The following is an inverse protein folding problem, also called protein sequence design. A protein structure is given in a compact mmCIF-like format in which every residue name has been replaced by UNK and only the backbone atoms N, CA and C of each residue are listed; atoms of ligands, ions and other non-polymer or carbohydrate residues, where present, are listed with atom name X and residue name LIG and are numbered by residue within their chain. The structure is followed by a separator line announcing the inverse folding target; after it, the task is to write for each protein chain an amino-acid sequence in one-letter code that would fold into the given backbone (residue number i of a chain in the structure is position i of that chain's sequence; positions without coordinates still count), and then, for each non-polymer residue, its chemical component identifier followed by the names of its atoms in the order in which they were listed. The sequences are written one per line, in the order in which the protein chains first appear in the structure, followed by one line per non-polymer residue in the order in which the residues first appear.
data_IF_813680523665
#
_entry.id   IF_813680523665
#
_cell.length_a   1.000
_cell.length_b   1.000
_cell.length_c   1.000
_cell.angle_alpha   90.00
_cell.angle_beta   90.00
_cell.angle_gamma   90.00
#
_symmetry.space_group_name_H-M   'P 1'
#
loop_
_entity.id
_entity.type
_entity.pdbx_description
1 polymer ?
#
# COMPACT_ATOMS: atom_id res chain seq x y z
N UNK A 1 -80.71 4.17 -2.41
CA UNK A 1 -79.71 4.50 -3.72
C UNK A 1 -78.47 4.90 -3.42
N UNK A 2 -77.87 4.42 -3.40
CA UNK A 2 -75.96 4.23 -3.70
C UNK A 2 -75.47 5.85 -2.93
N UNK A 3 -74.99 5.61 -1.63
CA UNK A 3 -73.50 4.36 -1.54
C UNK A 3 -72.94 5.93 -1.93
N UNK A 4 -71.40 6.33 -1.00
CA UNK A 4 -70.18 6.81 -1.23
C UNK A 4 -69.21 6.19 -0.49
N UNK A 5 -68.59 5.63 -1.50
CA UNK A 5 -67.10 4.74 -0.21
C UNK A 5 -66.14 5.71 -0.10
N UNK A 6 -65.73 5.37 1.35
CA UNK A 6 -64.08 5.83 1.76
C UNK A 6 -63.58 4.80 1.48
N UNK A 7 -62.44 5.02 0.98
CA UNK A 7 -61.66 3.69 0.86
C UNK A 7 -60.16 4.31 1.83
N UNK A 8 -59.78 3.51 2.38
CA UNK A 8 -59.01 3.56 3.58
C UNK A 8 -57.70 3.46 2.98
N UNK A 9 -56.54 4.57 3.23
CA UNK A 9 -55.19 3.96 2.88
C UNK A 9 -54.77 3.80 4.58
N UNK A 10 -54.08 2.47 4.02
CA UNK A 10 -53.85 1.67 5.83
C UNK A 10 -51.93 2.68 4.97
N UNK A 11 -51.46 3.42 6.20
CA UNK A 11 -50.43 4.19 6.08
C UNK A 11 -48.86 2.77 6.27
N UNK A 12 -48.39 2.65 5.59
CA UNK A 12 -47.60 0.86 5.91
C UNK A 12 -46.31 1.53 6.54
N UNK A 13 -46.48 1.53 8.24
CA UNK A 13 -45.32 2.09 8.87
C UNK A 13 -44.26 1.47 8.69
N UNK A 14 -44.50 -0.06 8.30
CA UNK A 14 -43.06 -0.78 8.17
C UNK A 14 -41.94 -0.67 7.10
N UNK A 15 -41.98 0.31 6.15
CA UNK A 15 -41.26 0.57 4.93
C UNK A 15 -40.75 1.97 5.62
N UNK A 16 -40.88 2.78 6.73
CA UNK A 16 -40.68 4.21 7.23
C UNK A 16 -39.98 3.74 7.92
N UNK A 17 -40.20 2.76 8.84
CA UNK A 17 -38.72 2.09 10.31
C UNK A 17 -37.83 1.62 9.59
N UNK A 18 -37.52 0.87 8.36
CA UNK A 18 -36.50 0.26 7.29
C UNK A 18 -35.91 1.42 6.90
N UNK A 19 -36.48 2.38 6.31
CA UNK A 19 -35.48 3.33 5.23
C UNK A 19 -34.60 4.18 6.69
N UNK A 20 -35.26 4.76 7.81
CA UNK A 20 -34.81 5.46 9.26
C UNK A 20 -33.78 4.70 9.63
N UNK A 21 -33.99 3.43 10.36
CA UNK A 21 -33.05 2.07 10.61
C UNK A 21 -31.71 2.39 10.01
N UNK A 22 -31.64 2.13 8.43
CA UNK A 22 -30.98 1.94 7.22
C UNK A 22 -30.17 3.30 7.13
N UNK A 23 -30.67 4.49 7.29
CA UNK A 23 -29.83 6.20 7.48
C UNK A 23 -29.28 5.82 8.78
N UNK A 24 -29.71 5.79 9.98
CA UNK A 24 -29.43 5.86 11.32
C UNK A 24 -27.74 4.91 11.30
N UNK A 25 -28.28 3.88 10.69
CA UNK A 25 -26.72 2.85 10.44
C UNK A 25 -25.58 3.66 9.33
N UNK A 26 -25.99 3.60 8.23
CA UNK A 26 -25.47 4.72 7.38
C UNK A 26 -24.52 5.84 7.96
N UNK A 27 -25.36 6.71 8.67
CA UNK A 27 -25.01 7.23 9.91
C UNK A 27 -23.93 7.50 10.57
N UNK A 28 -24.16 6.41 11.42
CA UNK A 28 -23.08 5.89 12.24
C UNK A 28 -22.14 5.48 11.81
N UNK A 29 -21.72 4.42 10.66
CA UNK A 29 -20.92 3.81 10.26
C UNK A 29 -19.97 4.67 9.59
N UNK A 30 -20.78 6.06 9.11
CA UNK A 30 -20.32 7.19 8.28
C UNK A 30 -19.38 7.84 9.38
N UNK A 31 -19.43 8.25 10.68
CA UNK A 31 -18.84 8.89 11.48
C UNK A 31 -18.18 8.01 12.36
N UNK A 32 -18.01 6.38 12.45
CA UNK A 32 -17.25 6.12 12.76
C UNK A 32 -15.91 5.77 12.07
N UNK A 33 -16.13 5.22 10.23
CA UNK A 33 -15.07 5.64 9.65
C UNK A 33 -14.42 7.46 9.43
N UNK A 34 -15.11 8.51 9.88
CA UNK A 34 -14.54 9.40 9.90
C UNK A 34 -13.50 9.73 11.09
N UNK A 35 -13.88 9.37 12.69
CA UNK A 35 -13.22 9.03 13.58
C UNK A 35 -12.04 8.04 13.44
N UNK A 36 -12.19 6.95 13.04
CA UNK A 36 -11.03 6.53 12.74
C UNK A 36 -10.04 6.74 11.70
N UNK A 37 -10.60 8.10 10.40
CA UNK A 37 -9.67 8.44 9.81
C UNK A 37 -9.07 9.65 10.30
N UNK A 38 -9.58 10.65 11.11
CA UNK A 38 -9.15 11.49 11.94
C UNK A 38 -8.07 10.94 12.55
N UNK A 39 -8.57 10.29 13.82
CA UNK A 39 -7.70 9.57 14.79
C UNK A 39 -6.08 9.05 13.62
N UNK A 40 -6.29 8.61 12.71
CA UNK A 40 -4.89 8.02 12.09
C UNK A 40 -3.74 8.77 11.21
N UNK A 41 -4.32 10.13 10.81
CA UNK A 41 -3.71 11.27 10.35
C UNK A 41 -3.32 12.44 11.61
N UNK A 42 -3.82 12.30 12.80
CA UNK A 42 -3.32 12.49 13.70
C UNK A 42 -1.71 12.05 14.08
N UNK A 43 -1.84 10.52 14.33
CA UNK A 43 -0.89 9.64 14.70
C UNK A 43 0.56 9.68 13.56
N UNK A 44 0.40 9.80 12.27
CA UNK A 44 1.35 10.17 11.20
C UNK A 44 2.55 11.59 11.13
N UNK A 45 1.24 12.50 12.30
CA UNK A 45 1.57 13.90 12.50
C UNK A 45 2.38 13.64 14.26
N UNK A 46 2.25 12.70 15.19
CA UNK A 46 2.95 12.64 16.34
C UNK A 46 4.11 11.77 16.24
N UNK A 47 4.07 10.57 15.04
CA UNK A 47 4.81 9.71 14.48
C UNK A 47 6.01 11.18 14.11
N UNK A 48 5.78 11.70 12.72
CA UNK A 48 6.88 12.56 12.65
C UNK A 48 7.18 13.95 13.43
N UNK A 49 6.96 14.06 14.65
CA UNK A 49 7.04 14.93 15.39
C UNK A 49 8.06 14.33 16.48
N UNK A 50 8.07 12.71 17.01
CA UNK A 50 9.29 11.92 17.47
C UNK A 50 9.97 11.58 16.69
N UNK A 51 9.63 11.28 15.59
CA UNK A 51 11.49 11.27 14.78
C UNK A 51 12.24 12.59 14.09
N UNK A 52 11.59 13.64 14.32
CA UNK A 52 12.06 14.92 14.14
C UNK A 52 12.68 14.98 15.42
N UNK A 53 12.56 14.52 16.51
CA UNK A 53 13.12 15.04 17.96
C UNK A 53 14.32 13.79 17.92
N UNK A 54 14.03 12.89 17.30
CA UNK A 54 15.04 11.16 17.89
C UNK A 54 14.24 10.91 19.14
N UNK A 55 13.00 10.83 19.54
CA UNK A 55 11.89 10.26 20.33
C UNK A 55 12.06 8.74 20.32
N UNK A 56 12.62 8.09 20.38
CA UNK A 56 13.09 6.51 19.61
C UNK A 56 11.75 5.71 20.89
N UNK A 57 11.47 6.04 21.90
CA UNK A 57 10.28 5.43 22.93
C UNK A 57 8.95 5.47 22.02
N UNK A 58 8.51 6.65 21.46
CA UNK A 58 7.35 6.76 21.04
C UNK A 58 7.34 6.23 20.00
N UNK A 59 8.36 6.24 19.38
CA UNK A 59 8.60 5.58 17.60
C UNK A 59 8.12 4.33 17.65
N UNK A 60 8.69 3.85 18.84
CA UNK A 60 8.71 2.27 19.21
C UNK A 60 7.24 1.96 19.63
N UNK A 61 6.44 2.69 20.95
CA UNK A 61 5.02 2.60 21.35
C UNK A 61 4.32 2.94 19.75
N UNK A 62 4.38 4.15 19.46
CA UNK A 62 3.53 4.28 17.76
C UNK A 62 3.21 2.65 17.10
N UNK A 63 4.60 1.76 17.07
CA UNK A 63 5.06 0.94 15.77
C UNK A 63 4.63 -0.39 16.54
N UNK A 64 4.58 -0.41 18.21
CA UNK A 64 3.55 -1.62 18.41
C UNK A 64 1.76 -1.30 18.52
N UNK A 65 1.49 -0.03 18.33
CA UNK A 65 0.16 0.10 18.43
C UNK A 65 -0.59 -0.37 16.99
N UNK A 66 0.25 -0.10 16.09
CA UNK A 66 -0.10 -0.49 14.58
C UNK A 66 0.13 -1.55 14.46
N UNK A 67 1.21 -2.40 14.57
CA UNK A 67 1.58 -3.86 14.58
C UNK A 67 0.89 -4.73 15.37
N UNK A 68 -0.29 -4.13 16.37
CA UNK A 68 -0.92 -4.99 16.84
C UNK A 68 -2.10 -4.86 16.53
N UNK A 69 -2.46 -3.56 15.38
CA UNK A 69 -3.93 -3.50 14.81
C UNK A 69 -3.42 -4.43 13.36
N UNK A 70 -2.65 -4.18 12.51
CA UNK A 70 -2.54 -5.30 11.41
C UNK A 70 -2.56 -6.77 11.88
N UNK A 71 -1.99 -7.12 12.89
CA UNK A 71 -2.08 -8.28 12.95
C UNK A 71 -3.37 -8.73 13.41
N UNK A 72 -4.47 -8.21 14.65
CA UNK A 72 -5.48 -8.42 14.79
C UNK A 72 -7.02 -7.90 13.61
N UNK A 73 -6.01 -7.17 12.52
CA UNK A 73 -7.55 -6.94 11.87
C UNK A 73 -7.03 -8.08 10.60
N UNK A 74 -5.61 -8.73 10.18
CA UNK A 74 -5.48 -9.38 8.95
C UNK A 74 -6.29 -10.51 8.82
N UNK A 75 -6.98 -10.63 7.48
CA UNK A 75 -7.86 -11.61 7.66
C UNK A 75 -7.46 -12.44 6.08
N UNK A 76 -7.89 -13.93 5.76
CA UNK A 76 -7.89 -14.69 4.39
C UNK A 76 -8.39 -13.42 3.98
N UNK A 77 -8.45 -12.82 2.41
CA UNK A 77 -9.57 -12.00 1.76
C UNK A 77 -10.04 -12.99 0.94
N UNK A 78 -11.58 -12.97 0.42
CA UNK A 78 -12.45 -14.10 -0.47
C UNK A 78 -12.11 -13.06 -1.87
N UNK A 79 -10.69 -13.08 -2.24
CA UNK A 79 -10.03 -12.38 -3.84
C UNK A 79 -11.54 -12.32 -4.98
N UNK A 80 -12.44 -13.55 -5.46
CA UNK A 80 -13.02 -13.29 -5.81
C UNK A 80 -14.08 -12.26 -5.92
N UNK A 81 -14.20 -12.04 -4.75
CA UNK A 81 -15.51 -10.38 -4.60
C UNK A 81 -14.57 -9.61 -5.02
N UNK A 82 -13.20 -9.43 -4.80
CA UNK A 82 -12.61 -8.04 -5.14
C UNK A 82 -12.65 -7.76 -6.59
N UNK A 83 -12.86 -6.46 -6.75
CA UNK A 83 -12.46 -5.72 -8.19
C UNK A 83 -12.14 -6.10 -9.01
N UNK A 84 -11.64 -6.52 -10.11
CA UNK A 84 -10.67 -6.52 -11.07
C UNK A 84 -9.99 -5.11 -11.67
N UNK A 85 -9.02 -5.31 -11.55
CA UNK A 85 -8.67 -4.53 -12.95
C UNK A 85 -8.10 -4.75 -13.97
N UNK A 86 -8.71 -4.81 -15.18
CA UNK A 86 -8.48 -5.60 -16.71
C UNK A 86 -7.39 -5.00 -16.93
N UNK A 87 -7.33 -3.25 -17.23
CA UNK A 87 -6.43 -2.86 -17.91
C UNK A 87 -4.68 -3.51 -17.09
N UNK A 88 -4.82 -3.52 -15.77
CA UNK A 88 -3.27 -3.95 -15.26
C UNK A 88 -3.26 -5.52 -15.92
N UNK A 89 -4.34 -6.06 -15.91
CA UNK A 89 -4.22 -8.00 -15.88
C UNK A 89 -3.32 -7.89 -17.27
N UNK A 90 -3.70 -6.58 -18.41
CA UNK A 90 -3.22 -6.99 -19.52
C UNK A 90 -1.59 -6.62 -19.41
N UNK A 91 -0.85 -6.57 -18.30
CA UNK A 91 0.71 -5.75 -18.20
C UNK A 91 1.14 -6.72 -17.37
N UNK A 92 0.77 -7.70 -16.62
CA UNK A 92 1.25 -9.15 -16.11
C UNK A 92 1.98 -9.18 -17.05
N UNK A 93 3.45 -9.26 -16.63
CA UNK A 93 4.66 -9.84 -17.79
C UNK A 93 4.86 -11.69 -17.69
N UNK A 94 4.61 -12.32 -18.70
CA UNK A 94 4.58 -13.32 -19.34
C UNK A 94 5.62 -14.30 -18.40
N UNK A 95 6.13 -13.97 -17.42
CA UNK A 95 6.72 -15.17 -16.56
C UNK A 95 6.39 -15.36 -15.33
N UNK A 96 5.32 -14.37 -15.00
CA UNK A 96 4.34 -14.18 -13.87
C UNK A 96 3.52 -15.41 -13.86
N UNK A 97 4.09 -16.65 -14.59
CA UNK A 97 3.37 -17.42 -14.71
C UNK A 97 2.94 -18.18 -13.48
N UNK A 98 1.78 -18.62 -13.23
CA UNK A 98 1.20 -19.84 -11.99
C UNK A 98 -0.41 -20.14 -12.58
N UNK A 99 0.05 -21.60 -13.23
CA UNK A 99 -1.27 -22.39 -13.09
C UNK A 99 -2.56 -21.84 -13.33
N UNK A 100 -3.19 -22.64 -14.37
CA UNK A 100 -4.69 -23.18 -14.87
C UNK A 100 -5.79 -21.96 -14.30
N UNK A 101 -5.79 -20.94 -13.03
CA UNK A 101 -6.69 -20.08 -12.60
C UNK A 101 -6.92 -18.69 -13.34
N UNK A 102 -5.64 -18.32 -13.83
CA UNK A 102 -5.05 -17.08 -14.36
C UNK A 102 -4.95 -16.04 -13.03
N UNK A 103 -3.84 -15.42 -13.40
CA UNK A 103 -3.72 -14.31 -12.15
C UNK A 103 -4.21 -13.09 -12.94
N UNK A 104 -5.15 -12.05 -11.82
CA UNK A 104 -5.57 -10.62 -12.13
C UNK A 104 -5.46 -10.23 -11.04
N UNK A 105 -5.22 -8.95 -11.88
CA UNK A 105 -4.87 -7.89 -11.02
C UNK A 105 -6.05 -7.02 -10.25
N UNK A 106 -6.12 -7.08 -9.27
CA UNK A 106 -6.92 -5.75 -8.41
C UNK A 106 -6.75 -4.48 -8.29
N UNK A 107 -8.10 -4.15 -8.48
CA UNK A 107 -8.21 -2.55 -8.44
C UNK A 107 -8.10 -2.01 -7.13
N UNK A 108 -6.93 -1.27 -6.94
CA UNK A 108 -7.28 0.10 -5.59
C UNK A 108 -7.66 0.93 -5.86
N UNK A 109 -7.47 1.77 -4.70
CA UNK A 109 -7.99 3.39 -4.90
C UNK A 109 -6.12 4.09 -5.20
N UNK A 110 -6.41 4.64 -6.79
CA UNK A 110 -5.14 4.86 -6.84
C UNK A 110 -4.99 6.61 -6.21
N UNK A 111 -4.61 6.81 -4.96
CA UNK A 111 -4.18 7.75 -4.61
C UNK A 111 -2.54 8.03 -4.00
N UNK A 112 -2.07 8.62 -3.32
CA UNK A 112 -0.50 8.58 -3.28
C UNK A 112 -0.30 7.61 -2.04
N UNK A 113 -1.13 7.00 -1.81
CA UNK A 113 -0.97 5.92 -1.01
C UNK A 113 -1.44 4.30 -1.59
N UNK A 114 -1.28 4.28 -2.67
CA UNK A 114 -1.46 2.97 -3.05
C UNK A 114 -0.69 1.73 -3.17
N UNK A 115 0.15 2.15 -2.37
CA UNK A 115 1.13 0.85 -1.94
C UNK A 115 0.77 0.48 -0.70
N UNK A 116 0.14 1.47 -0.18
CA UNK A 116 -0.24 0.42 1.09
C UNK A 116 -2.02 0.22 0.92
N UNK A 117 -2.35 0.86 0.39
CA UNK A 117 -4.14 0.35 -0.19
C UNK A 117 -3.65 -1.42 -0.84
N UNK A 118 -2.84 -1.51 -1.51
CA UNK A 118 -2.60 -2.53 -2.42
C UNK A 118 -2.14 -3.85 -1.10
N UNK A 119 -1.29 -3.36 -0.49
CA UNK A 119 -0.87 -4.58 0.70
C UNK A 119 -2.39 -4.86 1.72
N UNK A 120 -2.83 -3.89 2.07
CA UNK A 120 -3.79 -3.87 2.70
C UNK A 120 -4.96 -4.82 2.09
N UNK A 121 -5.14 -4.90 0.83
CA UNK A 121 -6.58 -5.63 0.02
C UNK A 121 -5.62 -6.66 0.68
N UNK A 122 -4.49 -7.36 -0.21
CA UNK A 122 -3.84 -8.62 -0.02
C UNK A 122 -4.21 -9.20 1.70
N UNK A 123 -4.19 -8.10 2.75
CA UNK A 123 -3.85 -8.72 4.14
C UNK A 123 -5.64 -8.69 4.96
N UNK A 124 -6.46 -8.12 4.30
CA UNK A 124 -7.56 -7.80 4.89
C UNK A 124 -8.83 -8.02 3.97
N UNK A 125 -8.69 -7.60 2.35
CA UNK A 125 -9.98 -7.58 1.48
C UNK A 125 -10.04 -5.92 1.10
N UNK A 126 -9.82 -5.38 1.70
CA UNK A 126 -10.19 -3.54 1.86
C UNK A 126 -9.00 -2.78 2.19
N UNK A 127 -8.83 -1.90 2.09
CA UNK A 127 -7.99 -0.50 2.60
C UNK A 127 -7.89 0.17 3.53
N UNK A 128 -8.37 -0.69 4.92
CA UNK A 128 -8.83 -0.11 6.14
C UNK A 128 -7.20 0.19 7.14
N UNK A 129 -6.30 -1.04 6.73
CA UNK A 129 -5.34 -0.96 7.25
C UNK A 129 -4.00 0.06 6.34
N UNK A 130 -3.86 0.54 5.05
CA UNK A 130 -3.70 1.15 4.35
C UNK A 130 -2.39 2.11 5.53
N UNK A 131 -2.98 3.12 6.22
CA UNK A 131 -2.37 3.72 7.17
C UNK A 131 -1.49 3.52 8.37
N UNK A 132 -2.00 2.14 8.88
CA UNK A 132 -1.16 1.68 9.79
C UNK A 132 -0.05 1.01 9.02
N UNK A 133 -0.16 0.61 8.10
CA UNK A 133 1.20 0.00 7.13
C UNK A 133 2.35 0.69 6.62
N UNK A 134 1.52 2.24 6.20
CA UNK A 134 2.65 3.18 6.06
C UNK A 134 3.27 3.74 7.43
N UNK A 135 2.32 3.93 8.82
CA UNK A 135 3.02 4.26 9.65
C UNK A 135 4.37 3.41 10.20
N UNK A 136 3.89 2.04 10.21
CA UNK A 136 4.68 0.97 10.66
C UNK A 136 5.83 0.73 9.33
N UNK A 137 5.63 1.22 8.24
CA UNK A 137 6.75 1.21 6.63
C UNK A 137 7.31 2.66 7.38
N UNK A 138 7.13 3.86 7.76
CA UNK A 138 8.17 4.63 8.39
C UNK A 138 8.58 4.26 9.83
N UNK A 139 8.39 3.96 10.20
CA UNK A 139 9.07 3.55 11.98
C UNK A 139 10.05 2.69 11.63
N UNK A 140 9.76 1.53 11.07
CA UNK A 140 10.82 0.52 9.86
C UNK A 140 12.05 1.60 9.47
N UNK A 141 12.11 2.03 8.45
CA UNK A 141 12.94 3.20 7.59
C UNK A 141 13.43 3.81 8.64
N UNK A 142 12.95 4.47 9.42
CA UNK A 142 13.39 5.34 10.89
C UNK A 142 14.38 4.62 11.69
N UNK A 143 14.11 3.03 11.97
CA UNK A 143 14.89 2.29 13.48
C UNK A 143 15.81 1.36 12.28
N UNK A 144 15.61 1.08 11.61
CA UNK A 144 16.54 -0.07 10.81
C UNK A 144 17.00 0.53 9.19
N UNK A 145 16.76 1.57 8.90
CA UNK A 145 16.90 2.26 7.86
C UNK A 145 18.22 2.21 7.20
N UNK A 146 19.52 2.11 7.87
CA UNK A 146 20.94 1.63 7.66
C UNK A 146 20.88 -0.03 6.96
N UNK A 147 19.88 -0.80 7.58
CA UNK A 147 20.46 -1.76 7.06
C UNK A 147 20.22 -1.89 5.37
N UNK A 148 18.80 -1.14 5.00
CA UNK A 148 18.62 -1.30 3.47
C UNK A 148 19.75 -0.57 2.77
N UNK A 149 20.83 0.58 3.03
CA UNK A 149 21.43 1.50 2.16
C UNK A 149 22.41 0.54 2.03
N UNK A 150 23.18 -0.84 2.54
CA UNK A 150 23.92 -1.52 1.71
C UNK A 150 23.18 -2.94 0.70
N UNK A 151 21.80 -3.05 0.63
CA UNK A 151 21.02 -3.95 -0.31
C UNK A 151 21.73 -3.67 -2.00
N UNK A 152 22.24 -5.50 -2.12
CA UNK A 152 23.05 -5.47 -3.55
C UNK A 152 21.95 -4.41 -4.60
N UNK A 153 20.26 -4.15 -4.99
CA UNK A 153 19.70 -4.10 -5.67
C UNK A 153 20.22 -2.59 -5.81
N UNK A 154 20.78 -2.03 -4.96
CA UNK A 154 21.46 -0.50 -4.79
C UNK A 154 22.47 -0.12 -5.72
N UNK A 155 23.63 -1.02 -5.34
CA UNK A 155 24.89 -1.24 -5.71
C UNK A 155 24.72 -1.68 -7.46
N UNK A 156 23.72 -2.12 -8.18
CA UNK A 156 23.30 -2.54 -9.49
C UNK A 156 22.45 -1.65 -10.07
N UNK A 157 22.01 -0.41 -9.39
CA UNK A 157 21.74 0.85 -10.31
C UNK A 157 23.00 1.59 -10.53
N UNK A 158 23.84 1.74 -9.29
CA UNK A 158 24.96 2.45 -8.94
C UNK A 158 26.18 2.35 -9.75
N UNK A 159 26.00 0.67 -9.90
CA UNK A 159 27.49 0.21 -11.02
C UNK A 159 26.93 0.09 -12.79
N UNK A 160 26.02 -0.40 -12.90
CA UNK A 160 25.18 -0.64 -14.50
C UNK A 160 25.25 0.88 -15.25
N UNK A 161 26.31 0.67 -16.01
CA UNK A 161 26.33 1.49 -17.51
C UNK A 161 25.16 1.75 -18.28
N UNK A 162 24.47 1.37 -18.36
CA UNK A 162 22.75 1.56 -18.79
C UNK A 162 22.18 2.20 -18.48
N UNK A 163 22.29 2.49 -16.74
CA UNK A 163 21.81 3.46 -16.41
C UNK A 163 22.26 4.66 -16.15
N UNK A 164 24.02 4.56 -16.13
CA UNK A 164 24.47 6.00 -15.87
C UNK A 164 24.41 6.51 -16.67
N UNK A 165 23.75 6.45 -17.90
CA UNK A 165 23.79 7.26 -19.91
C UNK A 165 22.89 8.51 -19.51
N UNK A 166 21.93 8.23 -18.50
CA UNK A 166 20.83 9.68 -18.76
C UNK A 166 20.49 9.68 -17.53
N UNK A 167 20.14 8.72 -16.48
CA UNK A 167 18.75 8.40 -15.53
C UNK A 167 19.12 8.20 -13.77
N UNK A 168 20.48 8.44 -13.81
CA UNK A 168 20.96 8.19 -12.57
C UNK A 168 19.65 9.02 -11.33
N UNK A 169 19.70 10.40 -11.75
CA UNK A 169 18.98 10.61 -10.69
C UNK A 169 17.93 10.61 -10.21
N UNK A 170 16.79 10.44 -11.90
CA UNK A 170 15.55 9.88 -11.83
C UNK A 170 15.74 8.00 -11.35
N UNK A 171 16.57 7.27 -11.23
CA UNK A 171 16.03 6.18 -10.81
C UNK A 171 16.93 5.93 -9.47
N UNK A 172 17.60 7.52 -8.42
CA UNK A 172 17.40 7.37 -7.02
C UNK A 172 16.20 8.10 -6.53
N UNK A 173 15.59 8.92 -7.31
CA UNK A 173 14.24 9.49 -6.99
C UNK A 173 13.16 8.24 -6.86
N UNK A 174 13.64 7.43 -7.94
CA UNK A 174 12.04 5.97 -7.70
C UNK A 174 12.90 5.08 -6.42
N UNK A 175 14.01 4.80 -6.10
CA UNK A 175 14.68 4.57 -4.67
C UNK A 175 14.02 5.14 -3.58
N UNK A 176 14.64 6.71 -3.48
CA UNK A 176 14.71 7.63 -2.49
C UNK A 176 13.30 8.77 -2.87
N UNK A 177 12.26 8.39 -3.41
CA UNK A 177 11.32 9.96 -3.07
C UNK A 177 11.58 10.54 -2.12
N UNK A 178 12.45 11.52 -2.19
CA UNK A 178 12.47 12.80 -1.51
C UNK A 178 12.30 14.05 -2.38
N UNK A 179 12.21 15.31 -1.20
CA UNK A 179 12.71 16.79 -2.27
C UNK A 179 14.10 16.94 -3.09
N UNK A 180 14.67 16.37 -2.35
CA UNK A 180 16.17 16.28 -2.49
C UNK A 180 16.80 15.13 -1.61
N UNK A 181 18.06 14.64 -2.72
CA UNK A 181 18.39 13.47 -2.68
C UNK A 181 19.63 13.63 -2.17
N UNK A 182 20.40 13.54 -1.40
CA UNK A 182 21.83 13.59 -0.94
C UNK A 182 23.02 12.21 -1.14
N UNK A 183 24.30 13.06 -1.48
CA UNK A 183 25.26 11.37 -1.58
C UNK A 183 24.97 10.30 -1.02
N UNK A 184 24.89 10.79 0.29
CA UNK A 184 25.24 9.84 1.66
C UNK A 184 23.33 8.98 1.68
N UNK A 185 23.42 7.76 1.28
CA UNK A 185 22.55 6.86 1.47
C UNK A 185 21.71 6.92 2.82
N UNK A 186 22.07 6.53 3.80
CA UNK A 186 21.97 6.89 5.49
C UNK A 186 20.81 8.13 5.77
N UNK A 187 21.09 9.61 4.97
CA UNK A 187 20.63 11.03 5.01
C UNK A 187 19.36 10.78 3.73
N UNK A 188 19.50 10.13 2.90
CA UNK A 188 17.91 9.75 2.30
C UNK A 188 17.45 8.65 3.07
N UNK A 189 17.36 7.98 3.68
CA UNK A 189 16.89 6.81 4.31
C UNK A 189 16.03 7.39 5.28
N UNK A 190 16.70 7.99 5.81
CA UNK A 190 15.95 8.88 7.15
C UNK A 190 15.23 9.70 6.39
N UNK A 191 15.56 10.68 5.36
CA UNK A 191 14.45 11.89 4.80
C UNK A 191 13.32 10.99 4.25
N UNK A 192 13.35 9.58 3.83
CA UNK A 192 11.98 9.15 2.88
C UNK A 192 11.44 9.04 4.46
N UNK A 193 11.90 8.31 5.88
CA UNK A 193 11.31 7.96 6.90
C UNK A 193 10.28 8.96 7.30
N UNK A 194 10.94 10.11 7.57
CA UNK A 194 9.94 11.33 7.80
C UNK A 194 9.10 11.92 6.92
N UNK A 195 9.11 11.54 5.33
CA UNK A 195 8.52 12.16 3.89
C UNK A 195 7.10 10.97 4.24
N UNK A 196 7.63 9.77 4.48
CA UNK A 196 6.42 8.66 4.28
C UNK A 196 5.75 9.40 5.65
N UNK A 197 5.96 10.13 6.83
CA UNK A 197 5.03 10.59 7.86
C UNK A 197 4.24 11.40 7.30
N UNK A 198 4.40 12.26 6.27
CA UNK A 198 3.55 12.98 5.23
C UNK A 198 2.18 12.63 4.82
N UNK A 199 1.29 12.51 4.41
CA UNK A 199 -0.07 12.50 3.73
C UNK A 199 0.09 12.44 2.54
N UNK A 200 0.16 11.32 1.67
CA UNK A 200 0.28 11.65 0.32
C UNK A 200 1.97 11.66 -0.59
N UNK A 201 2.32 11.38 0.19
CA UNK A 201 3.72 10.93 -0.38
C UNK A 201 3.95 9.72 -1.14
N UNK A 202 4.81 9.75 -2.34
CA UNK A 202 4.98 8.79 -3.07
C UNK A 202 5.62 7.50 -2.36
N UNK A 203 5.78 6.48 -2.66
CA UNK A 203 6.70 5.05 -1.90
C UNK A 203 7.89 4.61 -3.20
N UNK A 204 8.99 4.96 -3.00
CA UNK A 204 9.60 4.22 -3.75
C UNK A 204 10.00 2.90 -3.16
N UNK A 205 10.83 2.48 -3.90
CA UNK A 205 11.43 0.97 -4.22
C UNK A 205 11.98 0.48 -2.33
N UNK A 206 12.75 1.37 -1.84
CA UNK A 206 12.96 1.47 0.00
C UNK A 206 11.51 1.06 0.88
N UNK A 207 11.10 1.71 0.32
CA UNK A 207 9.62 1.43 0.95
C UNK A 207 8.95 0.26 0.78
N UNK A 208 9.53 -0.81 -0.49
CA UNK A 208 8.99 -1.96 -1.17
C UNK A 208 9.80 -2.87 0.23
N UNK A 209 11.08 -2.76 0.28
CA UNK A 209 12.06 -3.13 0.87
C UNK A 209 11.50 -3.59 2.63
N UNK A 210 10.82 -2.41 3.08
CA UNK A 210 11.10 -1.60 4.45
C UNK A 210 9.30 -2.72 4.84
N UNK A 211 8.32 -2.67 3.74
CA UNK A 211 7.08 -3.39 3.51
C UNK A 211 7.39 -5.00 3.78
N UNK A 212 8.32 -5.23 2.90
CA UNK A 212 8.79 -6.68 3.22
C UNK A 212 9.25 -7.23 4.75
N UNK A 213 9.75 -6.20 5.19
CA UNK A 213 9.89 -6.56 6.88
C UNK A 213 9.00 -6.19 7.59
N UNK A 214 8.48 -5.48 7.58
CA UNK A 214 6.67 -5.39 8.45
C UNK A 214 6.06 -6.37 8.43
N UNK A 215 5.54 -6.82 7.15
CA UNK A 215 4.55 -8.08 6.91
C UNK A 215 5.45 -9.51 7.29
N UNK A 216 7.03 -9.24 7.13
CA UNK A 216 7.63 -10.62 7.41
C UNK A 216 7.33 -11.85 6.29
N UNK A 217 7.11 -10.94 5.12
CA UNK A 217 6.70 -11.53 3.86
C UNK A 217 7.63 -11.11 3.28
N UNK A 218 8.16 -12.13 2.21
CA UNK A 218 8.73 -11.44 0.94
C UNK A 218 7.81 -10.85 -0.69
N UNK A 219 8.44 -9.84 -0.50
CA UNK A 219 7.57 -9.19 -2.15
C UNK A 219 7.93 -9.31 -3.19
N UNK A 220 6.94 -9.73 -4.11
CA UNK A 220 7.53 -10.02 -5.36
C UNK A 220 7.49 -8.57 -6.14
N UNK A 221 7.91 -7.49 -6.34
CA UNK A 221 7.46 -6.32 -7.07
C UNK A 221 7.51 -6.74 -8.62
N UNK A 222 6.69 -6.42 -9.21
CA UNK A 222 6.50 -6.80 -10.53
C UNK A 222 6.56 -5.84 -11.35
N UNK A 223 7.05 -5.49 -12.35
CA UNK A 223 7.33 -4.54 -13.39
C UNK A 223 7.17 -4.81 -14.46
N UNK A 224 5.64 -4.38 -15.25
CA UNK A 224 5.51 -4.29 -16.81
C UNK A 224 6.98 -4.59 -17.61
N UNK A 225 6.57 -5.24 -18.47
CA UNK A 225 7.62 -5.90 -20.08
C UNK A 225 7.88 -3.73 -20.73
N UNK A 226 7.94 -3.23 -19.83
CA UNK A 226 7.57 -1.63 -20.99
C UNK A 226 9.06 -0.81 -20.99
N UNK A 227 9.81 -0.96 -19.81
CA UNK A 227 11.25 -0.40 -19.77
C UNK A 227 12.45 -1.25 -19.50
N UNK A 228 13.07 -2.18 -20.21
CA UNK A 228 13.72 -3.18 -19.96
C UNK A 228 15.16 -2.64 -19.34
N UNK A 229 15.55 -1.35 -19.42
CA UNK A 229 16.54 -0.59 -18.54
C UNK A 229 16.26 -0.51 -17.04
N UNK A 230 15.33 -0.47 -16.35
CA UNK A 230 14.91 -0.06 -15.09
C UNK A 230 14.18 -1.37 -14.76
N UNK A 231 14.31 -2.30 -15.41
CA UNK A 231 13.22 -3.28 -15.03
C UNK A 231 13.88 -4.44 -13.85
N UNK A 232 14.82 -4.50 -13.96
CA UNK A 232 15.95 -5.56 -13.25
C UNK A 232 16.13 -4.95 -11.84
N UNK A 233 15.60 -3.42 -11.92
CA UNK A 233 16.02 -2.83 -10.70
C UNK A 233 14.53 -3.21 -9.52
N UNK A 234 13.12 -2.93 -10.26
CA UNK A 234 11.82 -3.12 -9.89
C UNK A 234 11.41 -4.42 -10.18
N UNK A 235 11.78 -5.42 -10.93
CA UNK A 235 10.92 -6.93 -10.99
C UNK A 235 11.94 -7.50 -10.16
N UNK A 236 11.65 -7.46 -9.40
CA UNK A 236 12.49 -8.11 -8.28
C UNK A 236 12.04 -8.82 -6.63
N UNK A 237 12.28 -10.15 -6.26
CA UNK A 237 11.82 -10.39 -5.03
C UNK A 237 13.04 -9.77 -4.03
N UNK A 238 12.15 -9.28 -3.07
CA UNK A 238 12.16 -8.87 -1.87
C UNK A 238 12.08 -8.98 -0.45
N UNK A 239 13.42 -10.09 0.35
CA UNK A 239 12.82 -10.29 1.64
C UNK A 239 13.04 -9.51 2.88
N UNK A 240 12.43 -9.97 3.74
CA UNK A 240 12.48 -8.71 5.16
C UNK A 240 14.20 -9.66 5.35
N UNK A 241 14.78 -8.35 5.82
CA UNK A 241 16.02 -7.64 6.23
C UNK A 241 16.49 -8.96 7.69
N UNK A 242 15.47 -8.54 8.35
CA UNK A 242 15.56 -9.63 9.79
C UNK A 242 15.57 -11.01 9.91
N UNK A 243 15.21 -12.08 8.67
CA UNK A 243 14.90 -13.13 8.46
C UNK A 243 15.88 -14.02 8.38
N UNK A 244 16.94 -13.75 9.87
CA UNK A 244 17.94 -15.12 10.27
C UNK A 244 17.28 -16.29 10.35
N UNK A 245 15.83 -16.72 10.47
CA UNK A 245 15.21 -17.66 10.75
C UNK A 245 14.15 -17.54 9.93
N UNK A 246 14.90 -17.72 8.20
CA UNK A 246 13.59 -18.20 7.05
C UNK A 246 13.30 -19.87 8.03
N UNK A 247 11.97 -20.02 8.67
CA UNK A 247 10.84 -21.11 9.14
C UNK A 247 11.07 -21.67 7.70
N UNK A 248 11.68 -23.38 7.70
CA UNK A 248 11.69 -24.09 6.29
C UNK A 248 10.19 -24.36 5.44
N UNK A 249 9.22 -23.63 6.20
CA UNK A 249 7.56 -23.49 5.63
C UNK A 249 7.46 -22.97 4.43
N UNK A 250 6.09 -23.32 3.52
CA UNK A 250 6.22 -22.43 2.39
C UNK A 250 6.14 -20.35 2.96
N UNK A 251 7.09 -19.89 2.85
CA UNK A 251 6.47 -18.41 3.50
C UNK A 251 5.32 -17.85 1.73
N UNK A 252 4.47 -18.02 2.09
CA UNK A 252 3.70 -16.99 1.21
C UNK A 252 4.64 -15.43 0.38
N UNK A 253 3.98 -15.39 -0.89
CA UNK A 253 5.12 -14.18 -1.18
C UNK A 253 3.79 -13.51 -1.74
N UNK A 254 3.67 -11.99 -1.40
CA UNK A 254 3.05 -11.43 -1.99
C UNK A 254 3.40 -10.77 -3.04
N UNK A 255 2.25 -10.18 -4.51
CA UNK A 255 3.02 -10.05 -5.43
C UNK A 255 2.45 -8.51 -5.08
N UNK A 256 2.91 -7.54 -5.84
CA UNK A 256 2.97 -5.75 -5.80
C UNK A 256 3.26 -5.18 -7.41
N UNK A 257 2.51 -5.59 -8.56
CA UNK A 257 2.73 -4.98 -9.50
C UNK A 257 2.61 -3.62 -9.65
N UNK A 258 3.51 -2.62 -10.40
CA UNK A 258 3.46 -1.50 -11.12
C UNK A 258 2.49 -1.72 -12.47
N UNK A 259 1.45 -0.43 -12.03
CA UNK A 259 0.52 0.01 -12.60
C UNK A 259 0.02 1.70 -12.72
N UNK A 260 -1.03 1.80 -13.60
CA UNK A 260 -1.52 3.09 -13.38
C UNK A 260 -2.68 3.20 -13.37
N UNK A 261 -2.91 4.35 -12.57
CA UNK A 261 -4.76 4.40 -12.73
C UNK A 261 -5.19 5.12 -14.02
N UNK A 262 -6.04 4.38 -14.08
CA UNK A 262 -7.10 5.34 -14.93
C UNK A 262 -6.56 6.12 -16.32
N UNK A 263 -6.27 5.38 -17.48
CA UNK A 263 -5.89 6.38 -18.70
C UNK A 263 -4.87 6.53 -18.76
N UNK A 264 -4.56 6.62 -20.42
CA UNK A 264 -3.51 7.07 -20.40
C UNK A 264 -2.53 8.63 -20.61
N UNK A 265 -3.80 10.10 -19.72
CA UNK A 265 -3.62 11.12 -19.68
C UNK A 265 -1.86 11.29 -18.76
N UNK A 266 -1.14 11.97 -19.28
CA UNK A 266 0.09 12.77 -18.54
C UNK A 266 0.20 13.51 -17.87
N UNK A 267 -1.01 13.71 -17.25
CA UNK A 267 -0.74 14.72 -16.05
C UNK A 267 -0.46 14.88 -14.69
N UNK A 268 0.24 15.60 -14.69
CA UNK A 268 1.17 15.51 -13.39
C UNK A 268 0.42 15.09 -11.85
N UNK A 269 0.83 14.51 -10.93
CA UNK A 269 0.72 13.95 -9.86
C UNK A 269 -0.05 12.18 -9.92
N UNK A 270 0.12 11.69 -11.83
CA UNK A 270 -0.43 10.28 -11.75
C UNK A 270 0.68 9.33 -10.72
N UNK A 271 -0.61 8.89 -10.09
CA UNK A 271 0.07 8.02 -8.91
C UNK A 271 0.08 6.20 -9.80
N UNK A 272 1.80 5.82 -9.50
CA UNK A 272 1.82 4.33 -9.97
C UNK A 272 0.91 3.67 -9.19
N UNK A 273 -0.11 3.07 -9.87
CA UNK A 273 -1.01 2.36 -8.77
C UNK A 273 -0.26 0.53 -9.16
N UNK A 274 0.14 0.63 -7.70
CA UNK A 274 0.98 -0.95 -6.93
C UNK A 274 -0.45 -1.57 -7.31
N UNK A 275 -0.44 -2.70 -8.06
CA UNK A 275 -1.78 -3.38 -7.96
C UNK A 275 -1.06 -4.97 -7.67
N UNK A 276 -2.72 -5.62 -6.76
CA UNK A 276 -1.96 -7.02 -6.20
C UNK A 276 -1.95 -8.15 -7.99
N UNK A 277 -0.97 -8.74 -7.66
CA UNK A 277 -1.47 -10.44 -8.60
C UNK A 277 -2.25 -11.61 -6.81
N UNK A 278 -3.03 -12.22 -7.37
CA UNK A 278 -3.29 -12.74 -6.58
C UNK A 278 -3.71 -14.33 -7.81
N UNK A 279 -3.85 -15.53 -6.88
CA UNK A 279 -3.97 -16.64 -7.28
C UNK A 279 -5.54 -17.45 -7.23
N UNK A 280 -6.04 -17.53 -7.92
CA UNK A 280 -7.76 -18.22 -7.63
C UNK A 280 -7.34 -19.77 -7.25
#
# INVERSE_FOLDING_TARGET
MFGIGSAGHKFDLSLDVSVSLSICYLTKLHESLTISFNQTMNELDNLLSAMKINDEDSVVSIRLKHLRRVQGDSCQPDYERLQSDKLASMLIPSEINVDEGGQQALKCTGNENCLYNSASLVLCGDEHLSTSLRILTACELFSTGQLYTDHPALETVIKNPEFMSRNLNDARAMIFPTAEISSENETNVRNVALSTCTDRAWSGLIHIMALATVLQRPISYVYPEVNMGIRPLFNNLFYPVSSNEVNEGHIEIMYIMWSRDGNFDTRDGVCLNQIILYHS
#
